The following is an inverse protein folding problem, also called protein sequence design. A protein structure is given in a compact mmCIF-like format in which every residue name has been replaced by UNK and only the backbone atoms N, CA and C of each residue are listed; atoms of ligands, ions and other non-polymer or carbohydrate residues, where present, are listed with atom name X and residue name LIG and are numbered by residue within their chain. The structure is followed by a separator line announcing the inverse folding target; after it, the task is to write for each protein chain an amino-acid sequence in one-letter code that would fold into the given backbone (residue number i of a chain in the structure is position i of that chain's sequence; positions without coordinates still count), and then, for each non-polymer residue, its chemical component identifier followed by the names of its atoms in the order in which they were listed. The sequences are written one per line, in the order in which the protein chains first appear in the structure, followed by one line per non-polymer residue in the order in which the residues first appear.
data_IF_082759659538
#
_entry.id   IF_082759659538
#
_cell.length_a   1.000
_cell.length_b   1.000
_cell.length_c   1.000
_cell.angle_alpha   90.00
_cell.angle_beta   90.00
_cell.angle_gamma   90.00
#
_symmetry.space_group_name_H-M   'P 1'
#
loop_
_entity.id
_entity.type
_entity.pdbx_description
1 polymer ?
#
# COMPACT_ATOMS: atom_id res chain seq x y z
N UNK A 1 -19.22 10.25 -5.94
CA UNK A 1 -19.23 8.94 -5.86
C UNK A 1 -18.09 7.98 -5.46
N UNK A 2 -16.74 8.99 -5.59
CA UNK A 2 -16.03 8.21 -5.37
C UNK A 2 -15.13 7.92 -3.97
N UNK A 3 -15.66 8.61 -3.27
CA UNK A 3 -15.25 8.64 -1.92
C UNK A 3 -16.20 7.72 -0.92
N UNK A 4 -17.58 7.12 -1.60
CA UNK A 4 -17.94 5.84 -0.82
C UNK A 4 -17.56 4.64 -1.85
N UNK A 5 -16.81 4.52 -2.80
CA UNK A 5 -15.94 3.17 -3.37
C UNK A 5 -14.45 3.50 -2.79
N UNK A 6 -14.14 4.62 -2.51
CA UNK A 6 -12.55 4.38 -1.31
C UNK A 6 -13.12 3.79 -0.29
N UNK A 7 -13.88 4.78 0.60
CA UNK A 7 -13.89 4.07 1.96
C UNK A 7 -14.53 2.73 1.79
N UNK A 8 -15.33 2.00 0.74
CA UNK A 8 -15.86 0.91 1.27
C UNK A 8 -14.93 -0.22 0.83
N UNK A 9 -14.53 0.03 -0.36
CA UNK A 9 -12.34 -0.54 -0.15
C UNK A 9 -11.80 -0.60 0.71
N UNK A 10 -11.57 1.11 1.44
CA UNK A 10 -10.11 0.45 2.58
C UNK A 10 -11.12 0.33 3.60
N UNK A 11 -12.42 0.07 3.68
CA UNK A 11 -12.92 -0.97 4.75
C UNK A 11 -13.13 -2.24 4.67
N UNK A 12 -13.47 -2.51 3.54
CA UNK A 12 -13.03 -4.11 3.15
C UNK A 12 -11.90 -5.05 3.22
N UNK A 13 -10.81 -4.06 2.70
CA UNK A 13 -9.26 -4.53 3.18
C UNK A 13 -8.98 -4.58 4.67
N UNK A 14 -9.47 -3.46 5.62
CA UNK A 14 -9.51 -3.84 6.34
C UNK A 14 -10.16 -4.68 7.44
N UNK A 15 -11.39 -4.94 6.69
CA UNK A 15 -12.30 -6.45 7.27
C UNK A 15 -11.08 -7.70 7.37
N UNK A 16 -10.64 -7.84 5.76
CA UNK A 16 -10.11 -9.10 5.45
C UNK A 16 -8.66 -9.16 6.23
N UNK A 17 -7.79 -7.33 6.69
CA UNK A 17 -7.26 -7.89 7.80
C UNK A 17 -7.50 -8.56 8.78
N UNK A 18 -8.36 -7.77 9.33
CA UNK A 18 -9.02 -8.27 10.88
C UNK A 18 -8.94 -9.64 10.94
N UNK A 19 -10.22 -10.58 9.97
CA UNK A 19 -10.36 -11.77 9.81
C UNK A 19 -9.32 -12.80 9.28
N UNK A 20 -8.88 -12.53 8.39
CA UNK A 20 -7.49 -13.18 8.14
C UNK A 20 -6.42 -14.08 9.06
N UNK A 21 -6.48 -15.02 8.85
CA UNK A 21 -5.16 -15.62 9.79
C UNK A 21 -3.76 -15.08 9.33
N UNK A 22 -3.41 -14.17 10.74
CA UNK A 22 -2.25 -13.18 10.53
C UNK A 22 -1.22 -13.87 10.82
N UNK A 23 0.32 -14.14 10.08
CA UNK A 23 1.18 -14.82 9.81
C UNK A 23 2.24 -14.05 10.74
N UNK A 24 2.06 -12.54 10.15
CA UNK A 24 3.25 -11.94 11.06
C UNK A 24 2.52 -10.92 12.36
N UNK A 25 3.49 -11.06 13.04
CA UNK A 25 2.73 -11.16 14.65
C UNK A 25 2.53 -9.45 14.68
N UNK A 26 2.36 -8.84 15.61
CA UNK A 26 1.21 -7.33 16.02
C UNK A 26 2.35 -6.51 15.47
N UNK A 27 3.25 -6.59 16.21
CA UNK A 27 4.52 -5.54 15.92
C UNK A 27 4.92 -5.59 14.58
N UNK A 28 5.54 -6.63 14.10
CA UNK A 28 5.73 -6.74 12.47
C UNK A 28 4.55 -6.29 11.34
N UNK A 29 3.20 -6.58 11.43
CA UNK A 29 2.51 -5.58 11.30
C UNK A 29 1.81 -4.31 11.06
N UNK A 30 2.22 -3.63 12.18
CA UNK A 30 2.34 -2.02 12.68
C UNK A 30 3.63 -1.68 11.79
N UNK A 31 5.02 -2.56 12.12
CA UNK A 31 6.12 -2.00 11.27
C UNK A 31 6.05 -1.91 9.89
N UNK A 32 5.35 -2.36 9.43
CA UNK A 32 5.15 -2.75 7.63
C UNK A 32 3.76 -1.52 7.38
N UNK A 33 2.93 -1.49 8.59
CA UNK A 33 1.76 -0.43 8.28
C UNK A 33 2.11 0.74 8.08
N UNK A 34 3.08 1.33 9.27
CA UNK A 34 3.73 2.79 9.31
C UNK A 34 5.02 2.92 8.51
N UNK A 35 5.18 2.51 8.30
CA UNK A 35 6.74 2.33 7.19
C UNK A 35 6.46 2.93 5.55
N UNK A 36 5.26 1.84 5.34
CA UNK A 36 4.41 1.96 4.15
C UNK A 36 3.53 3.48 4.04
N UNK A 37 2.72 3.68 5.40
CA UNK A 37 2.18 5.56 5.19
C UNK A 37 3.10 6.14 5.58
N UNK A 38 3.73 5.84 5.62
CA UNK A 38 5.22 7.60 5.80
C UNK A 38 5.40 7.42 4.39
N UNK A 39 6.01 6.43 3.59
CA UNK A 39 6.82 6.48 2.54
C UNK A 39 5.43 6.99 1.63
N UNK A 40 4.10 6.45 1.74
CA UNK A 40 2.65 6.63 0.70
C UNK A 40 2.43 8.24 1.11
N UNK A 41 3.02 9.02 2.46
CA UNK A 41 2.18 10.21 2.84
C UNK A 41 3.55 11.34 1.85
N UNK A 42 4.69 10.97 2.05
CA UNK A 42 5.77 11.62 1.51
C UNK A 42 5.50 12.05 -0.64
N UNK A 43 5.45 10.69 -0.48
CA UNK A 43 5.78 10.40 -1.97
C UNK A 43 4.48 10.96 -2.60
N UNK A 44 3.06 10.78 -2.27
CA UNK A 44 1.92 11.54 -2.40
C UNK A 44 2.24 13.24 -2.75
N UNK A 45 2.90 13.68 -1.54
CA UNK A 45 3.28 15.37 -1.73
C UNK A 45 4.06 15.56 -2.65
N UNK A 46 5.15 15.18 -2.48
CA UNK A 46 6.56 15.05 -3.83
C UNK A 46 5.49 15.09 -5.05
N UNK A 47 4.75 14.19 -5.11
CA UNK A 47 4.30 14.23 -7.09
C UNK A 47 2.90 14.83 -7.05
N UNK A 48 2.33 15.75 -6.02
CA UNK A 48 1.48 16.50 -6.21
C UNK A 48 1.94 18.08 -5.67
N UNK A 49 2.37 18.39 -4.93
CA UNK A 49 2.80 19.68 -4.65
C UNK A 49 4.05 20.30 -5.38
N UNK A 50 5.05 19.25 -4.97
CA UNK A 50 6.20 19.64 -5.81
C UNK A 50 6.59 19.69 -7.26
N UNK A 51 6.62 18.71 -7.49
CA UNK A 51 6.66 18.13 -8.83
C UNK A 51 5.24 18.62 -9.96
N UNK A 52 4.10 18.75 -8.98
CA UNK A 52 3.11 19.11 -10.04
C UNK A 52 2.82 17.51 -10.96
N UNK A 53 2.93 16.48 -10.81
CA UNK A 53 2.68 15.46 -12.01
C UNK A 53 1.09 15.36 -12.12
N UNK A 54 0.56 14.85 -10.82
CA UNK A 54 -0.55 14.93 -10.16
C UNK A 54 -0.80 16.07 -9.79
N UNK A 55 -2.51 16.34 -10.03
CA UNK A 55 -3.18 17.05 -9.04
C UNK A 55 -4.26 16.49 -8.68
N UNK A 56 -4.37 17.09 -7.17
CA UNK A 56 -5.45 16.74 -6.47
C UNK A 56 -7.20 17.26 -6.99
N UNK A 57 -8.05 16.43 -7.25
CA UNK A 57 -9.72 17.09 -6.42
C UNK A 57 -9.47 18.21 -5.49
N UNK A 58 -10.29 19.35 -5.41
CA UNK A 58 -10.29 20.66 -4.43
C UNK A 58 -11.69 20.37 -4.37
N UNK A 59 -12.03 19.47 -4.53
CA UNK A 59 -13.73 18.96 -3.54
C UNK A 59 -13.92 17.93 -2.59
N UNK A 60 -14.39 18.57 -1.43
CA UNK A 60 -13.33 17.97 0.11
C UNK A 60 -13.76 16.26 0.14
N UNK A 61 -14.55 15.97 -0.50
CA UNK A 61 -15.45 14.33 -0.68
C UNK A 61 -14.37 13.61 -1.42
N UNK A 62 -13.92 14.07 -2.67
CA UNK A 62 -12.98 13.11 -3.40
C UNK A 62 -11.50 13.53 -2.59
N UNK A 63 -11.45 14.64 -2.07
CA UNK A 63 -9.73 14.39 -1.72
C UNK A 63 -9.64 13.92 -0.43
N UNK A 64 -10.93 13.39 0.66
CA UNK A 64 -11.28 12.83 1.84
C UNK A 64 -10.95 11.27 0.99
N UNK A 65 -11.56 10.95 -0.18
CA UNK A 65 -10.87 9.64 -1.07
C UNK A 65 -9.70 9.08 -1.34
N UNK A 66 -9.11 10.43 -1.36
CA UNK A 66 -7.54 10.33 -2.35
C UNK A 66 -6.50 9.96 -0.87
N UNK A 67 -7.20 11.03 0.44
CA UNK A 67 -6.50 10.45 2.03
C UNK A 67 -6.91 9.22 2.25
N UNK A 68 -7.84 8.56 2.12
CA UNK A 68 -8.15 7.45 2.27
C UNK A 68 -7.39 5.98 1.67
N UNK A 69 -7.22 6.38 0.42
CA UNK A 69 -7.13 5.13 -0.47
C UNK A 69 -5.33 5.31 0.05
N UNK A 70 -4.83 6.56 0.12
CA UNK A 70 -3.27 6.95 0.18
C UNK A 70 -2.67 6.11 1.82
N UNK A 71 -3.57 6.68 3.17
CA UNK A 71 -3.78 6.65 4.50
C UNK A 71 -4.27 5.04 5.18
N UNK A 72 -5.15 4.20 4.23
CA UNK A 72 -5.37 2.78 4.72
C UNK A 72 -5.33 2.29 3.80
N UNK A 73 -6.08 2.15 2.31
CA UNK A 73 -5.95 1.60 1.25
C UNK A 73 -4.45 0.75 1.17
N UNK A 74 -3.52 2.00 0.53
CA UNK A 74 -2.35 1.12 0.38
C UNK A 74 -1.43 0.63 1.29
N UNK A 75 -1.30 1.04 2.58
CA UNK A 75 -0.84 0.16 3.51
C UNK A 75 -1.39 -0.88 3.84
N UNK A 76 -2.62 -0.98 3.94
CA UNK A 76 -3.18 -2.50 4.43
C UNK A 76 -3.43 -2.98 3.38
N UNK A 77 -3.26 -3.49 2.11
CA UNK A 77 -3.04 -3.75 0.91
C UNK A 77 -1.38 -4.76 1.02
N UNK A 78 -0.84 -3.44 1.43
CA UNK A 78 1.05 -4.27 1.19
C UNK A 78 0.61 -5.40 3.00
N UNK A 79 0.46 -4.67 4.05
CA UNK A 79 0.21 -5.75 4.93
C UNK A 79 -0.65 -7.10 4.93
N UNK A 80 -1.43 -7.14 4.25
CA UNK A 80 -2.61 -8.52 3.94
C UNK A 80 -1.70 -9.14 2.98
N UNK A 81 -0.92 -8.37 2.06
CA UNK A 81 0.17 -9.08 1.24
C UNK A 81 0.74 -9.64 1.50
N UNK A 82 1.65 -9.63 2.38
CA UNK A 82 2.82 -10.11 3.33
C UNK A 82 2.66 -11.33 4.28
N UNK A 83 0.95 -10.99 4.85
CA UNK A 83 0.34 -11.97 5.76
C UNK A 83 0.66 -13.27 4.70
N UNK A 84 -0.24 -12.85 3.60
CA UNK A 84 -0.53 -14.09 2.42
C UNK A 84 0.71 -14.34 1.99
N UNK A 85 2.09 -13.86 1.12
CA UNK A 85 3.17 -14.59 1.25
C UNK A 85 3.68 -15.30 2.45
N UNK A 86 3.98 -15.03 3.61
CA UNK A 86 4.30 -15.60 4.69
C UNK A 86 3.45 -17.42 4.80
N UNK A 87 2.49 -17.27 4.44
CA UNK A 87 1.32 -18.44 4.54
C UNK A 87 1.42 -19.37 3.29
N UNK A 88 1.99 -19.18 2.62
CA UNK A 88 2.59 -20.04 1.37
C UNK A 88 3.93 -20.59 1.11
N UNK A 89 4.01 -21.86 1.22
CA UNK A 89 5.74 -22.16 0.72
C UNK A 89 6.65 -22.35 -0.63
N UNK A 90 5.87 -21.88 -1.71
CA UNK A 90 6.52 -21.79 -2.89
C UNK A 90 6.59 -20.06 -3.54
N UNK A 91 7.92 -20.03 -3.79
CA UNK A 91 8.47 -18.44 -4.22
C UNK A 91 7.20 -18.52 -5.83
N UNK A 92 7.38 -19.12 -6.53
CA UNK A 92 5.94 -19.00 -7.45
C UNK A 92 4.73 -18.50 -6.62
N UNK A 93 3.76 -19.30 -6.20
CA UNK A 93 2.91 -18.58 -5.40
C UNK A 93 3.12 -16.91 -4.85
N UNK A 94 4.46 -16.75 -4.14
CA UNK A 94 4.54 -15.60 -3.44
C UNK A 94 4.58 -14.65 -4.28
N UNK A 95 5.29 -14.60 -5.42
CA UNK A 95 5.69 -13.67 -6.72
C UNK A 95 4.20 -13.62 -6.55
N UNK A 96 2.82 -14.40 -7.14
CA UNK A 96 1.89 -14.33 -8.14
C UNK A 96 0.74 -13.37 -7.22
N UNK A 97 1.15 -13.93 -5.59
CA UNK A 97 0.44 -12.96 -4.40
C UNK A 97 1.03 -11.14 -4.82
N UNK A 98 2.06 -11.00 -4.89
CA UNK A 98 2.80 -9.58 -4.96
C UNK A 98 2.92 -9.39 -6.24
N UNK A 99 2.37 -10.02 -7.53
CA UNK A 99 2.08 -9.00 -8.75
C UNK A 99 0.33 -8.87 -8.60
N UNK A 100 -0.58 -9.79 -8.14
CA UNK A 100 -1.84 -9.59 -8.04
C UNK A 100 -1.72 -8.31 -6.75
N UNK A 101 -0.70 -7.70 -5.85
CA UNK A 101 -1.41 -6.63 -4.95
C UNK A 101 -1.11 -5.38 -5.79
N UNK A 102 -0.05 -5.49 -6.32
CA UNK A 102 0.68 -3.87 -7.50
C UNK A 102 -0.77 -4.08 -8.26
N UNK A 103 -1.23 -4.92 -9.11
CA UNK A 103 -2.09 -4.91 -10.27
C UNK A 103 -3.22 -4.48 -9.40
N UNK A 104 -4.06 -4.64 -8.42
CA UNK A 104 -4.97 -4.48 -7.75
C UNK A 104 -4.79 -2.68 -7.03
N UNK A 105 -3.78 -2.25 -6.50
CA UNK A 105 -3.16 -0.96 -6.57
C UNK A 105 -3.61 0.02 -7.51
N UNK A 106 -2.64 -0.22 -8.54
CA UNK A 106 -2.68 -0.04 -10.13
C UNK A 106 -4.34 0.46 -10.50
N UNK A 107 -5.00 -0.94 -10.42
CA UNK A 107 -6.42 -0.45 -10.76
C UNK A 107 -7.23 0.44 -9.92
N UNK A 108 -6.89 0.72 -8.60
CA UNK A 108 -7.38 1.45 -7.82
C UNK A 108 -7.39 2.89 -8.35
N UNK A 109 -5.76 3.18 -8.36
CA UNK A 109 -5.44 4.62 -8.89
C UNK A 109 -5.86 4.81 -10.12
N UNK A 110 -6.02 4.11 -11.02
CA UNK A 110 -6.71 3.99 -12.25
C UNK A 110 -8.25 4.09 -12.53
N UNK A 111 -8.82 4.06 -11.44
CA UNK A 111 -10.46 4.34 -11.06
C UNK A 111 -10.45 5.18 -9.86
N UNK A 112 -9.71 5.90 -9.45
CA UNK A 112 -9.63 7.23 -8.99
C UNK A 112 -9.15 8.43 -9.87
N UNK A 113 -8.68 7.94 -11.02
CA UNK A 113 -8.61 9.12 -12.41
C UNK A 113 -10.00 9.17 -12.75
N UNK A 114 -10.02 8.05 -13.02
CA UNK A 114 -12.16 8.02 -13.81
C UNK A 114 -13.22 8.60 -12.52
N UNK A 115 -12.92 8.56 -11.48
CA UNK A 115 -13.68 9.23 -10.25
C UNK A 115 -13.79 10.61 -10.47
N UNK A 116 -12.45 11.16 -11.22
CA UNK A 116 -12.28 12.74 -10.79
C UNK A 116 -11.19 13.05 -9.61
N UNK A 117 -10.86 12.36 -8.97
CA UNK A 117 -10.35 12.09 -7.73
C UNK A 117 -8.82 13.28 -7.57
N UNK A 118 -8.54 12.19 -8.62
CA UNK A 118 -6.88 12.82 -9.74
C UNK A 118 -6.84 12.97 -10.80
N UNK A 119 -5.97 13.58 -11.46
CA UNK A 119 -5.70 14.45 -12.58
C UNK A 119 -4.08 13.94 -12.66
N UNK A 120 -3.96 13.32 -14.09
CA UNK A 120 -2.68 13.20 -14.69
C UNK A 120 -2.21 13.96 -15.46
N UNK A 121 -0.87 14.88 -15.18
CA UNK A 121 -0.33 16.24 -16.08
C UNK A 121 0.82 15.13 -16.66
N UNK A 122 1.53 14.86 -15.92
CA UNK A 122 3.00 13.87 -16.85
C UNK A 122 3.31 12.91 -16.07
N UNK A 123 2.16 11.82 -15.23
CA UNK A 123 2.45 10.86 -14.60
C UNK A 123 1.48 9.32 -15.16
N UNK A 124 2.21 8.72 -15.92
CA UNK A 124 1.95 7.70 -16.78
C UNK A 124 1.35 6.17 -15.63
N UNK A 125 0.55 5.63 -15.91
CA UNK A 125 0.23 4.36 -15.33
C UNK A 125 1.47 3.22 -15.01
N UNK A 126 2.62 3.44 -15.85
CA UNK A 126 3.72 3.00 -16.08
C UNK A 126 4.57 3.06 -14.55
N UNK A 127 4.55 4.05 -14.25
CA UNK A 127 4.86 5.18 -12.87
C UNK A 127 4.72 4.57 -11.54
N UNK A 128 2.83 4.07 -11.95
CA UNK A 128 2.24 3.56 -10.45
C UNK A 128 2.68 1.97 -10.18
N UNK A 129 2.51 1.30 -11.45
CA UNK A 129 3.50 0.18 -11.17
C UNK A 129 5.06 0.03 -10.33
N UNK A 130 5.74 1.14 -11.41
CA UNK A 130 7.12 1.20 -10.55
C UNK A 130 6.96 1.48 -9.04
N UNK A 131 5.97 2.83 -8.94
CA UNK A 131 6.24 2.79 -7.38
C UNK A 131 5.97 1.68 -6.42
N UNK A 132 4.84 1.43 -6.84
CA UNK A 132 4.37 0.28 -5.94
C UNK A 132 5.07 -1.20 -6.25
N UNK A 133 5.75 -1.29 -6.96
CA UNK A 133 6.54 -2.51 -7.84
C UNK A 133 7.91 -2.03 -6.13
N UNK A 134 8.47 -0.80 -6.42
CA UNK A 134 8.89 -0.75 -5.50
C UNK A 134 8.67 -0.72 -3.88
N UNK A 135 7.68 -0.23 -4.10
CA UNK A 135 6.58 -0.45 -2.43
C UNK A 135 6.62 -1.46 -1.87
N UNK A 136 6.57 -2.73 -2.79
CA UNK A 136 6.17 -3.87 -2.52
C UNK A 136 7.46 -4.42 -1.59
N UNK A 137 8.50 -4.00 -2.48
CA UNK A 137 10.38 -4.26 -2.46
C UNK A 137 10.58 -3.97 -1.05
N UNK A 138 10.55 -2.61 -0.83
CA UNK A 138 10.26 -2.05 0.45
C UNK A 138 9.86 -2.89 1.70
N UNK A 139 8.41 -3.18 1.15
CA UNK A 139 7.87 -3.39 3.00
C UNK A 139 8.75 -5.22 2.78
N UNK A 140 9.04 -5.79 1.85
CA UNK A 140 9.24 -7.11 2.16
C UNK A 140 10.61 -7.27 2.93
N UNK A 141 11.90 -6.09 2.26
CA UNK A 141 13.11 -5.83 2.58
C UNK A 141 13.67 -5.70 4.06
N UNK A 142 12.45 -4.54 4.12
CA UNK A 142 12.00 -3.93 5.31
C UNK A 142 11.72 -4.63 6.67
N UNK A 143 10.83 -6.08 6.19
CA UNK A 143 10.46 -6.93 7.35
C UNK A 143 11.53 -8.10 7.14
N UNK A 144 12.12 -8.00 6.34
CA UNK A 144 13.37 -8.99 6.59
C UNK A 144 14.53 -8.52 7.16
N UNK A 145 14.57 -7.51 7.44
CA UNK A 145 16.26 -6.78 7.98
C UNK A 145 15.51 -6.74 9.46
N UNK A 146 14.27 -6.27 9.76
CA UNK A 146 13.42 -6.20 11.21
C UNK A 146 13.64 -7.01 12.17
N UNK A 147 13.35 -8.34 11.60
CA UNK A 147 13.27 -9.55 11.88
C UNK A 147 14.71 -10.55 12.35
N UNK A 148 15.90 -9.65 11.25
CA UNK A 148 17.28 -10.59 11.42
C UNK A 148 17.80 -9.86 12.73
N UNK A 149 17.40 -8.04 13.00
CA UNK A 149 17.74 -7.52 13.95
C UNK A 149 17.26 -7.35 15.51
N UNK A 150 15.90 -8.42 15.63
CA UNK A 150 15.24 -8.59 16.69
C UNK A 150 15.82 -10.24 17.00
N UNK A 151 16.79 -11.22 16.59
CA UNK A 151 17.00 -12.51 16.20
C UNK A 151 18.34 -12.11 16.99
N UNK A 152 19.47 -11.21 16.46
CA UNK A 152 20.28 -10.63 16.60
C UNK A 152 20.33 -10.28 18.50
N UNK A 153 19.39 -9.90 18.59
CA UNK A 153 18.92 -9.17 19.89
C UNK A 153 19.06 -10.19 21.14
N UNK A 154 18.37 -11.14 20.70
CA UNK A 154 18.12 -12.50 21.90
C UNK A 154 19.01 -13.32 21.48
N UNK A 155 20.07 -13.20 21.02
CA UNK A 155 21.22 -13.76 20.92
C UNK A 155 22.47 -13.39 21.87
N UNK A 156 22.33 -11.56 21.95
CA UNK A 156 23.17 -11.65 22.76
C UNK A 156 22.80 -11.10 24.44
N UNK A 157 21.59 -11.13 24.61
CA UNK A 157 21.23 -11.49 26.21
C UNK A 157 21.27 -12.75 26.52
#
# INVERSE_FOLDING_TARGET
MGFAFYFFVSWLITVIFTLMKKRLSFIENSFVYLLILIISINFSWIISAELRLVTLSMHPLDYTAFMIHRSIGIPFIHVVTLNLIKGVNSIGKSLLIAVCSIVILVMLVKLGAVLDITHRVKWNIINDFIYFAFLQLIAFYSLKFFRKSNQSEEISR
#
